data_IF_388273493450
#
_entry.id   IF_388273493450
#
_cell.length_a   1.000
_cell.length_b   1.000
_cell.length_c   1.000
_cell.angle_alpha   90.00
_cell.angle_beta   90.00
_cell.angle_gamma   90.00
#
_symmetry.space_group_name_H-M   'P 1'
#
loop_
_entity.id
_entity.type
_entity.pdbx_description
1 polymer ?
#
# COMPACT_ATOMS: atom_id res chain seq x y z
N UNK A 1 4.73 -1.41 -7.31
CA UNK A 1 5.41 -1.03 -8.61
C UNK A 1 4.73 0.34 -9.26
N UNK A 2 5.50 1.62 -9.55
CA UNK A 2 4.85 2.68 -10.34
C UNK A 2 5.01 2.62 -11.32
N UNK A 3 4.12 2.40 -12.09
CA UNK A 3 4.08 2.65 -14.01
C UNK A 3 4.23 3.61 -14.19
N UNK A 4 4.63 4.19 -15.43
CA UNK A 4 4.53 5.68 -16.32
C UNK A 4 3.16 5.71 -16.61
N UNK A 5 2.54 6.70 -16.60
CA UNK A 5 1.28 6.76 -17.34
C UNK A 5 1.23 7.20 -18.50
N UNK A 6 2.33 7.60 -19.11
CA UNK A 6 2.10 8.26 -20.51
C UNK A 6 2.77 6.77 -21.01
N UNK A 7 2.56 5.63 -20.44
CA UNK A 7 2.40 4.27 -21.86
C UNK A 7 1.44 3.71 -21.89
N UNK A 8 0.14 4.63 -20.96
CA UNK A 8 -1.52 3.99 -21.14
C UNK A 8 -2.31 5.09 -21.82
N UNK A 9 -3.21 4.58 -22.47
CA UNK A 9 -4.06 5.14 -22.99
C UNK A 9 -5.00 6.38 -22.38
N UNK A 10 -5.36 7.38 -22.61
CA UNK A 10 -5.81 8.67 -21.90
C UNK A 10 -7.18 7.91 -21.42
N UNK A 11 -7.90 7.26 -21.80
CA UNK A 11 -9.10 6.56 -21.86
C UNK A 11 -9.10 5.69 -20.63
N UNK A 12 -8.32 4.49 -20.81
CA UNK A 12 -7.79 4.05 -19.37
C UNK A 12 -7.83 5.02 -18.24
N UNK A 13 -6.54 5.83 -18.01
CA UNK A 13 -5.97 6.55 -17.04
C UNK A 13 -7.76 7.52 -16.70
N UNK A 14 -8.80 7.95 -17.45
CA UNK A 14 -9.66 8.41 -16.67
C UNK A 14 -10.56 7.32 -16.40
N UNK A 15 -10.86 6.57 -16.60
CA UNK A 15 -11.81 5.52 -16.16
C UNK A 15 -10.68 4.58 -14.45
N UNK A 16 -9.59 4.71 -14.33
CA UNK A 16 -8.70 4.39 -13.20
C UNK A 16 -8.66 5.56 -12.25
N UNK A 17 -8.69 6.75 -12.75
CA UNK A 17 -8.78 8.29 -12.01
C UNK A 17 -9.94 8.65 -11.44
N UNK A 18 -11.32 7.77 -12.25
CA UNK A 18 -12.86 8.13 -11.95
C UNK A 18 -13.20 7.36 -10.64
N UNK A 19 -12.49 6.44 -10.57
CA UNK A 19 -12.41 5.13 -9.65
C UNK A 19 -11.75 5.40 -8.10
N UNK A 20 -10.58 5.88 -8.91
CA UNK A 20 -9.63 6.44 -7.39
C UNK A 20 -10.11 7.67 -6.94
N UNK A 21 -10.57 8.44 -7.63
CA UNK A 21 -11.49 9.81 -7.13
C UNK A 21 -12.63 9.43 -6.21
N UNK A 22 -13.79 8.53 -6.47
CA UNK A 22 -14.79 8.07 -5.90
C UNK A 22 -14.23 7.04 -4.73
N UNK A 23 -13.26 6.65 -4.99
CA UNK A 23 -12.93 5.92 -3.70
C UNK A 23 -12.02 6.93 -2.35
N UNK A 24 -11.75 8.05 -2.84
CA UNK A 24 -10.90 8.91 -2.23
C UNK A 24 -12.06 10.13 -1.69
N UNK A 25 -13.42 10.05 -2.71
CA UNK A 25 -14.14 11.03 -1.59
C UNK A 25 -14.97 9.81 -0.79
N UNK A 26 -15.04 8.89 -0.86
CA UNK A 26 -15.58 7.52 -0.37
C UNK A 26 -14.52 7.59 1.36
N UNK A 27 -13.44 7.86 0.97
CA UNK A 27 -12.41 7.79 2.19
C UNK A 27 -12.40 8.68 3.01
N UNK A 28 -13.07 10.36 2.49
CA UNK A 28 -12.60 11.24 2.97
C UNK A 28 -14.47 11.34 3.98
N UNK A 29 -15.29 10.75 3.18
CA UNK A 29 -16.46 10.95 4.53
C UNK A 29 -16.46 10.01 5.31
N UNK A 30 -16.00 8.78 5.07
CA UNK A 30 -15.77 7.62 6.13
C UNK A 30 -14.70 7.75 7.46
N UNK A 31 -13.53 8.45 6.69
CA UNK A 31 -12.53 9.14 7.71
C UNK A 31 -13.04 9.51 9.38
N UNK A 32 -12.52 8.73 10.04
CA UNK A 32 -12.80 9.03 11.81
C UNK A 32 -12.33 9.93 12.11
N UNK A 33 -12.02 11.21 11.33
CA UNK A 33 -11.79 12.96 11.63
C UNK A 33 -11.29 13.27 13.25
N UNK A 34 -12.30 12.32 14.29
CA UNK A 34 -11.99 13.08 15.08
C UNK A 34 -11.09 12.52 15.84
N UNK A 35 -10.73 11.50 15.55
CA UNK A 35 -9.09 10.59 16.07
C UNK A 35 -8.23 11.38 15.87
N UNK A 36 -8.13 12.51 14.89
CA UNK A 36 -6.84 13.47 14.66
C UNK A 36 -7.02 14.19 15.61
N UNK A 37 -8.30 14.40 16.42
CA UNK A 37 -7.85 15.85 17.40
C UNK A 37 -7.66 15.38 18.54
N UNK A 38 -7.12 13.91 18.97
CA UNK A 38 -5.68 13.47 20.07
C UNK A 38 -4.38 14.14 19.04
N UNK A 39 -3.76 14.98 20.50
CA UNK A 39 -2.16 15.17 19.88
C UNK A 39 -1.40 14.34 18.85
N UNK A 40 -1.36 12.69 20.56
CA UNK A 40 -0.57 11.63 20.00
C UNK A 40 -0.78 10.85 18.64
N UNK A 41 -1.90 11.06 18.38
CA UNK A 41 -2.84 10.34 17.00
C UNK A 41 -2.21 11.33 16.09
N UNK A 42 -2.23 12.54 15.67
CA UNK A 42 -2.06 13.75 14.91
C UNK A 42 -0.82 13.40 14.39
N UNK A 43 0.55 13.38 15.70
CA UNK A 43 1.86 13.64 15.43
C UNK A 43 2.45 12.07 14.72
N UNK A 44 1.61 10.97 14.80
CA UNK A 44 1.73 9.68 14.53
C UNK A 44 1.52 9.47 12.91
N UNK A 45 0.32 9.71 12.87
CA UNK A 45 -0.58 10.37 11.41
C UNK A 45 0.47 11.12 10.21
N UNK A 46 0.76 12.52 10.98
CA UNK A 46 2.16 13.03 10.19
C UNK A 46 3.18 12.88 9.73
N UNK A 47 3.91 11.76 10.63
CA UNK A 47 4.82 11.56 10.96
C UNK A 47 4.78 10.16 10.05
N UNK A 48 3.52 9.25 10.14
CA UNK A 48 3.47 8.28 8.84
C UNK A 48 3.65 8.77 7.45
N UNK A 49 3.16 9.97 6.49
CA UNK A 49 3.20 10.57 5.40
C UNK A 49 4.45 10.85 5.52
N UNK A 50 5.39 11.47 6.40
CA UNK A 50 6.86 11.84 6.30
C UNK A 50 7.40 10.45 5.91
N UNK A 51 7.65 9.93 6.78
CA UNK A 51 8.24 8.44 6.57
C UNK A 51 7.70 7.44 5.24
N UNK A 52 6.65 7.74 4.93
CA UNK A 52 6.14 7.20 3.54
C UNK A 52 6.81 7.96 2.23
N UNK A 53 7.01 9.14 2.48
CA UNK A 53 7.13 10.06 1.27
C UNK A 53 9.03 9.82 1.76
N UNK A 54 9.73 9.76 2.31
CA UNK A 54 11.07 9.20 2.00
C UNK A 54 11.01 8.07 1.78
N UNK A 55 10.06 7.01 2.04
CA UNK A 55 10.63 5.70 1.38
C UNK A 55 10.09 5.39 -0.23
N UNK A 56 8.94 5.79 -0.58
CA UNK A 56 8.29 6.12 -1.85
C UNK A 56 9.75 7.18 -2.66
N UNK A 57 10.58 7.94 -2.02
CA UNK A 57 11.76 8.46 -2.75
C UNK A 57 13.01 7.34 -3.08
N UNK A 58 13.00 6.26 -2.36
CA UNK A 58 14.09 5.31 -2.45
C UNK A 58 13.82 4.42 -3.62
N UNK A 59 13.33 4.82 -4.67
CA UNK A 59 12.88 4.08 -6.12
C UNK A 59 13.98 4.02 -7.30
N UNK A 60 13.83 2.62 -7.44
CA UNK A 60 14.72 1.71 -8.61
C UNK A 60 13.55 1.62 -9.62
N UNK A 61 14.23 2.55 -11.20
CA UNK A 61 13.77 1.66 -12.20
C UNK A 61 14.62 0.75 -12.68
N UNK A 62 13.15 -0.36 -12.98
CA UNK A 62 13.19 -1.65 -13.43
C UNK A 62 13.75 -2.00 -14.87
N UNK A 63 12.23 -1.44 -15.71
CA UNK A 63 12.28 -1.56 -17.07
C UNK A 63 12.03 0.27 -17.21
N UNK A 64 12.34 0.27 -18.17
CA UNK A 64 12.11 1.69 -18.89
C UNK A 64 10.29 1.91 -18.89
N UNK A 65 10.01 3.22 -18.12
CA UNK A 65 8.30 3.49 -17.23
C UNK A 65 7.78 2.19 -16.44
N UNK A 66 8.95 1.67 -15.51
CA UNK A 66 8.52 0.40 -14.81
C UNK A 66 9.42 1.00 -13.69
N UNK A 67 8.73 1.09 -12.19
CA UNK A 67 9.82 1.71 -11.56
C UNK A 67 9.77 0.50 -9.85
N UNK A 68 10.12 0.70 -9.26
CA UNK A 68 10.20 -0.32 -8.01
C UNK A 68 10.23 0.28 -6.94
N UNK A 69 9.67 0.42 -5.94
CA UNK A 69 9.73 1.01 -4.62
C UNK A 69 9.20 0.18 -3.26
N UNK A 70 9.27 0.70 -2.45
CA UNK A 70 8.63 -0.53 -1.13
C UNK A 70 7.32 0.38 -1.19
N UNK A 71 6.47 0.05 -0.59
CA UNK A 71 4.90 0.50 -0.56
C UNK A 71 4.73 1.23 0.89
N UNK A 72 5.07 0.16 2.13
CA UNK A 72 4.73 0.45 3.10
C UNK A 72 2.61 0.94 3.49
N UNK A 73 2.41 0.72 2.75
CA UNK A 73 1.01 0.52 3.16
C UNK A 73 -0.04 -0.20 3.57
N UNK A 74 0.87 -1.28 3.60
CA UNK A 74 0.06 -2.69 4.31
C UNK A 74 0.21 -1.82 6.34
N UNK A 75 1.43 -1.43 6.89
CA UNK A 75 1.34 -1.00 7.90
C UNK A 75 0.47 0.29 8.24
N UNK A 76 0.52 1.15 7.11
CA UNK A 76 -0.40 2.13 7.34
C UNK A 76 -2.21 2.07 7.56
N UNK A 77 -2.03 0.70 6.68
CA UNK A 77 -4.29 0.56 6.72
C UNK A 77 -4.50 -0.23 8.07
N UNK A 78 -3.27 -1.02 8.38
CA UNK A 78 -2.81 -1.55 10.10
C UNK A 78 -3.37 -0.57 10.70
N UNK A 79 -2.34 0.59 11.05
CA UNK A 79 -2.55 1.42 11.46
C UNK A 79 -3.63 2.55 11.71
N UNK A 80 -4.19 3.02 10.51
CA UNK A 80 -5.33 3.88 10.73
C UNK A 80 -6.46 3.41 10.16
N UNK A 81 -6.56 2.00 9.14
CA UNK A 81 -7.72 1.37 8.27
C UNK A 81 -7.85 1.96 7.03
N UNK A 82 -8.53 1.43 6.62
CA UNK A 82 -8.73 1.91 4.84
C UNK A 82 -8.68 3.36 4.51
N UNK A 83 -9.73 4.10 5.31
CA UNK A 83 -9.95 5.59 4.63
C UNK A 83 -8.56 6.39 4.91
N UNK A 84 -8.12 6.47 6.29
CA UNK A 84 -6.83 7.18 6.49
C UNK A 84 -5.81 6.66 5.62
N UNK A 85 -5.66 5.41 5.31
CA UNK A 85 -4.40 4.94 4.40
C UNK A 85 -4.32 5.48 3.30
N UNK A 86 -6.09 5.93 2.51
CA UNK A 86 -6.41 5.83 1.26
C UNK A 86 -5.18 7.51 1.44
N UNK A 87 -6.12 8.21 2.36
CA UNK A 87 -5.72 9.63 2.40
C UNK A 87 -3.98 10.11 2.24
N UNK A 88 -3.55 9.19 3.47
CA UNK A 88 -1.95 9.40 3.25
C UNK A 88 -1.13 9.41 2.34
N UNK A 89 -1.86 7.65 1.27
CA UNK A 89 -1.15 7.59 0.33
C UNK A 89 -1.62 8.41 -0.33
N UNK A 90 -2.37 8.92 -0.93
CA UNK A 90 -2.95 10.39 -1.70
C UNK A 90 -1.70 11.56 -1.78
N UNK A 91 -1.67 12.06 -0.26
CA UNK A 91 -1.22 13.45 0.10
C UNK A 91 0.48 12.81 0.16
N UNK A 92 1.08 11.60 -0.06
CA UNK A 92 2.24 11.52 -0.36
C UNK A 92 2.82 10.93 -2.03
N UNK A 93 1.76 10.44 -2.64
CA UNK A 93 1.96 10.46 -3.98
C UNK A 93 1.90 12.35 -4.72
N UNK A 94 1.27 12.43 -4.04
CA UNK A 94 0.87 13.96 -4.87
C UNK A 94 2.37 14.64 -4.54
N UNK A 95 3.36 14.54 -3.26
CA UNK A 95 4.35 15.34 -3.32
C UNK A 95 5.44 14.06 -3.58
N UNK A 96 5.22 13.40 -4.15
CA UNK A 96 6.47 12.54 -4.87
C UNK A 96 6.51 12.92 -5.79
N UNK A 97 5.32 13.10 -6.75
CA UNK A 97 4.79 12.88 -8.47
C UNK A 97 5.07 14.69 -8.29
N UNK A 98 5.01 15.70 -7.46
CA UNK A 98 5.43 17.24 -7.76
C UNK A 98 7.22 17.18 -8.01
N UNK A 99 7.71 16.21 -6.92
CA UNK A 99 9.21 16.34 -7.07
C UNK A 99 9.93 15.60 -8.03
N UNK A 100 8.95 14.24 -8.19
CA UNK A 100 9.90 13.48 -9.42
C UNK A 100 9.20 14.22 -11.39
N UNK A 101 8.30 15.15 -10.98
CA UNK A 101 7.97 15.21 -12.43
C UNK A 101 6.77 14.24 -12.91
N UNK A 102 5.96 13.34 -12.14
CA UNK A 102 5.48 12.54 -12.76
C UNK A 102 4.07 13.01 -13.85
N UNK A 103 3.89 14.41 -13.86
CA UNK A 103 2.78 14.70 -14.58
C UNK A 103 1.21 14.48 -14.16
N UNK A 104 -0.11 14.73 -14.38
CA UNK A 104 -0.65 14.23 -14.20
C UNK A 104 -1.27 12.55 -14.31
N UNK A 105 -0.77 12.16 -15.46
CA UNK A 105 -0.86 10.80 -15.94
C UNK A 105 -0.29 9.63 -15.19
N UNK A 106 0.58 10.08 -14.54
CA UNK A 106 1.02 9.35 -13.13
C UNK A 106 0.61 8.96 -12.17
N UNK A 107 -0.06 10.75 -11.74
CA UNK A 107 -0.90 10.61 -10.75
C UNK A 107 -2.23 9.17 -10.76
N UNK A 108 -2.89 8.99 -11.78
CA UNK A 108 -4.26 8.83 -11.79
C UNK A 108 -3.84 7.32 -11.45
N UNK A 109 -2.64 6.90 -12.56
CA UNK A 109 -2.58 5.42 -12.56
C UNK A 109 -1.79 4.81 -10.94
N UNK A 110 -0.59 5.45 -10.60
CA UNK A 110 -0.08 5.53 -9.58
C UNK A 110 -0.90 5.29 -8.17
N UNK A 111 -2.21 6.44 -8.36
CA UNK A 111 -3.09 6.23 -7.16
C UNK A 111 -3.58 5.01 -7.24
N UNK A 112 -4.02 4.37 -8.13
CA UNK A 112 -4.87 3.28 -8.56
C UNK A 112 -4.16 2.10 -7.60
N UNK A 113 -2.66 1.66 -8.32
CA UNK A 113 -1.95 0.59 -8.32
C UNK A 113 -1.22 0.70 -7.05
N UNK A 114 -0.79 1.75 -6.69
CA UNK A 114 0.21 1.88 -5.29
C UNK A 114 -0.60 2.16 -4.15
N UNK A 115 -1.52 3.14 -4.28
CA UNK A 115 -2.26 3.47 -3.69
C UNK A 115 -3.60 2.52 -3.16
N UNK A 116 -4.33 2.77 -4.04
CA UNK A 116 -6.72 2.38 -3.91
C UNK A 116 -6.39 0.62 -3.77
N UNK A 117 -5.59 0.09 -4.58
CA UNK A 117 -5.42 -1.44 -4.72
C UNK A 117 -5.07 -1.88 -3.75
N UNK A 118 -3.70 -1.60 -3.58
CA UNK A 118 -2.99 -2.71 -2.65
C UNK A 118 -3.59 -2.13 -0.68
N UNK A 119 -4.48 -1.20 -0.53
CA UNK A 119 -4.95 -0.48 0.60
C UNK A 119 -5.96 -1.40 0.74
N UNK A 120 -6.77 -1.78 -0.56
CA UNK A 120 -7.92 -2.05 -0.04
C UNK A 120 -7.68 -3.70 -0.11
N UNK A 121 -6.87 -4.28 -1.04
CA UNK A 121 -6.39 -5.51 -0.52
C UNK A 121 -6.01 -5.98 0.85
N UNK A 122 -5.32 -5.00 1.52
CA UNK A 122 -4.88 -5.40 2.85
C UNK A 122 -5.83 -5.34 3.58
N UNK A 123 -6.76 -4.23 3.80
CA UNK A 123 -8.54 -4.64 4.09
C UNK A 123 -8.89 -5.45 3.93
N UNK A 124 -8.96 -6.00 3.11
CA UNK A 124 -9.49 -7.36 2.78
C UNK A 124 -8.60 -8.30 3.57
N UNK A 125 -7.66 -8.90 3.34
CA UNK A 125 -6.84 -9.82 4.00
C UNK A 125 -6.85 -9.87 5.37
N UNK A 126 -6.58 -8.23 5.63
CA UNK A 126 -6.90 -8.17 7.47
C UNK A 126 -8.39 -8.94 7.53
N UNK A 127 -8.98 -8.69 7.29
CA UNK A 127 -10.87 -9.02 7.71
C UNK A 127 -10.62 -11.12 7.44
N UNK A 128 -10.12 -11.19 6.63
CA UNK A 128 -10.14 -12.49 6.47
C UNK A 128 -9.17 -13.67 7.31
N UNK A 129 -7.95 -12.90 7.81
CA UNK A 129 -6.82 -13.31 8.82
C UNK A 129 -7.93 -13.24 10.09
N UNK A 130 -8.28 -12.54 10.28
CA UNK A 130 -8.85 -11.78 11.43
C UNK A 130 -10.48 -12.62 11.70
N UNK A 131 -11.21 -13.15 10.72
CA UNK A 131 -12.05 -14.31 10.52
C UNK A 131 -11.72 -15.52 10.82
N UNK A 132 -10.30 -16.09 10.30
CA UNK A 132 -10.48 -17.18 9.97
C UNK A 132 -8.98 -18.05 11.30
N UNK A 133 -8.05 -17.29 11.48
CA UNK A 133 -7.01 -17.32 12.10
C UNK A 133 -7.51 -17.26 13.56
N UNK A 134 -6.74 -17.79 14.67
CA UNK A 134 -7.20 -17.43 16.24
C UNK A 134 -6.24 -16.19 16.55
N UNK A 135 -6.81 -15.50 17.41
CA UNK A 135 -6.32 -14.17 17.33
C UNK A 135 -4.99 -14.51 18.64
N UNK A 136 -4.07 -14.44 18.30
CA UNK A 136 -2.84 -14.58 18.57
C UNK A 136 -1.88 -13.80 18.19
N UNK A 137 -0.73 -13.13 18.85
CA UNK A 137 0.02 -12.13 18.37
C UNK A 137 0.65 -12.70 17.52
N UNK A 138 1.49 -13.53 17.31
CA UNK A 138 2.02 -14.04 16.25
C UNK A 138 1.51 -14.10 15.07
N UNK A 139 0.15 -14.90 15.17
CA UNK A 139 -0.71 -14.82 13.88
C UNK A 139 -0.83 -13.44 13.13
N UNK A 140 -0.98 -11.95 14.42
CA UNK A 140 -1.55 -11.20 13.77
C UNK A 140 -0.07 -10.30 13.14
N UNK A 141 1.33 -10.40 13.66
CA UNK A 141 2.21 -9.81 13.16
C UNK A 141 2.59 -10.83 12.02
N UNK A 142 2.57 -12.36 11.42
CA UNK A 142 3.29 -13.00 10.75
C UNK A 142 2.17 -13.23 9.57
N UNK A 143 0.70 -12.86 9.86
CA UNK A 143 -0.64 -13.39 8.99
C UNK A 143 -0.94 -11.93 8.56
N UNK A 144 -1.35 -10.48 8.95
CA UNK A 144 -1.54 -9.54 9.06
C UNK A 144 -0.36 -8.68 8.56
N UNK A 145 0.47 -8.54 9.30
CA UNK A 145 1.63 -7.69 9.02
C UNK A 145 2.58 -8.72 7.75
N UNK A 146 3.23 -9.38 7.76
CA UNK A 146 4.25 -10.01 6.99
C UNK A 146 3.43 -10.81 5.60
N UNK A 147 2.62 -11.63 5.93
CA UNK A 147 2.08 -12.62 4.88
C UNK A 147 1.14 -11.52 3.87
N UNK A 148 0.28 -10.53 4.59
CA UNK A 148 -0.43 -10.03 3.79
C UNK A 148 0.31 -8.64 2.84
N UNK A 149 1.67 -8.03 3.77
CA UNK A 149 2.08 -7.31 2.93
C UNK A 149 2.96 -8.37 1.83
N UNK A 150 3.21 -9.41 1.68
CA UNK A 150 3.80 -10.17 0.72
C UNK A 150 2.84 -10.28 -0.55
N UNK A 151 1.69 -11.04 0.14
CA UNK A 151 1.00 -11.38 -1.04
C UNK A 151 0.12 -9.67 -1.74
N UNK A 152 0.11 -8.78 -1.00
CA UNK A 152 -0.87 -7.53 -1.98
C UNK A 152 0.67 -6.95 -2.59
N UNK A 153 1.55 -7.00 -2.31
CA UNK A 153 2.76 -6.65 -3.04
C UNK A 153 3.04 -7.30 -3.96
N UNK A 154 2.45 -8.69 -4.52
CA UNK A 154 2.23 -9.72 -5.15
C UNK A 154 1.70 -9.53 -6.30
N UNK A 155 0.08 -9.76 -5.72
CA UNK A 155 -1.24 -8.98 -6.47
C UNK A 155 -0.73 -7.83 -7.24
N UNK A 156 -0.07 -7.09 -6.73
CA UNK A 156 -0.26 -5.69 -7.22
C UNK A 156 1.12 -5.55 -8.62
N UNK A 157 1.86 -6.82 -8.09
CA UNK A 157 2.76 -6.83 -8.84
C UNK A 157 1.98 -7.39 -10.44
N UNK A 158 1.83 -8.53 -10.15
CA UNK A 158 0.89 -9.32 -11.26
C UNK A 158 0.17 -8.20 -12.30
N UNK A 159 -0.70 -7.90 -11.60
CA UNK A 159 -1.71 -6.42 -11.61
C UNK A 159 -0.93 -5.61 -12.79
N UNK A 160 0.45 -4.71 -11.93
CA UNK A 160 0.88 -3.72 -13.04
C UNK A 160 1.21 -5.07 -14.52
N UNK A 161 2.06 -5.82 -14.35
CA UNK A 161 1.86 -6.82 -15.60
C UNK A 161 1.25 -7.03 -16.60
N UNK A 162 0.11 -7.15 -15.97
CA UNK A 162 -1.39 -7.37 -16.83
C UNK A 162 -2.35 -5.53 -17.31
N UNK A 163 -1.81 -4.99 -16.87
CA UNK A 163 -1.56 -3.45 -17.17
C UNK A 163 -0.95 -3.46 -18.20
N UNK A 164 0.43 -3.69 -18.12
CA UNK A 164 1.33 -3.47 -19.32
C UNK A 164 1.39 -4.37 -20.61
N UNK A 165 0.71 -5.41 -20.41
CA UNK A 165 0.16 -6.49 -21.51
C UNK A 165 -1.10 -6.04 -22.23
N UNK A 166 -2.17 -5.54 -21.72
CA UNK A 166 -3.29 -5.12 -22.16
C UNK A 166 -3.02 -3.69 -22.33
N UNK A 167 -2.42 -2.69 -22.27
CA UNK A 167 -1.76 -1.62 -23.16
C UNK A 167 -0.85 -2.04 -24.05
N UNK A 168 -0.28 -3.18 -24.46
CA UNK A 168 0.67 -3.13 -25.80
C UNK A 168 1.89 -2.91 -25.40
N UNK A 169 2.26 -2.49 -24.21
CA UNK A 169 3.66 -1.81 -24.06
C UNK A 169 4.55 -3.11 -23.84
N UNK A 170 4.28 -4.04 -23.43
CA UNK A 170 5.39 -5.35 -23.21
C UNK A 170 4.58 -6.49 -23.48
N UNK A 171 5.16 -7.26 -24.30
CA UNK A 171 4.67 -8.52 -24.32
C UNK A 171 4.73 -9.28 -23.06
N UNK A 172 3.74 -10.43 -22.94
CA UNK A 172 3.69 -11.31 -21.57
C UNK A 172 5.11 -11.73 -21.53
N UNK A 173 5.37 -12.50 -22.78
CA UNK A 173 6.33 -13.37 -23.09
C UNK A 173 7.72 -12.69 -22.67
N UNK A 174 8.18 -11.60 -23.18
CA UNK A 174 8.99 -10.58 -22.29
C UNK A 174 9.31 -10.66 -20.71
N UNK A 175 7.83 -10.02 -20.17
CA UNK A 175 7.91 -10.01 -18.84
C UNK A 175 7.96 -11.38 -18.06
N UNK A 176 7.82 -12.16 -18.57
CA UNK A 176 8.17 -13.54 -17.80
C UNK A 176 9.06 -14.15 -17.51
N UNK A 177 10.27 -13.57 -18.50
CA UNK A 177 11.57 -13.84 -18.34
C UNK A 177 12.11 -12.96 -17.51
N UNK A 178 11.94 -11.80 -17.73
CA UNK A 178 12.93 -10.60 -17.38
C UNK A 178 12.37 -9.97 -15.97
N UNK A 179 11.23 -9.73 -15.66
CA UNK A 179 10.63 -9.53 -14.62
C UNK A 179 10.06 -10.27 -13.14
N UNK A 180 9.33 -11.11 -13.77
CA UNK A 180 7.78 -12.00 -13.44
C UNK A 180 9.24 -12.88 -12.02
N UNK A 181 10.15 -13.37 -12.64
CA UNK A 181 10.77 -14.38 -11.71
C UNK A 181 11.56 -14.00 -10.57
N UNK A 182 12.02 -12.29 -10.65
CA UNK A 182 12.37 -11.80 -9.58
C UNK A 182 11.10 -11.16 -8.76
N UNK A 183 9.80 -11.29 -8.96
CA UNK A 183 8.44 -10.94 -7.99
C UNK A 183 9.13 -11.59 -6.64
N UNK A 184 9.26 -12.74 -6.28
CA UNK A 184 9.47 -13.12 -5.02
C UNK A 184 10.75 -12.75 -3.78
N UNK A 185 11.78 -12.37 -4.68
CA UNK A 185 12.83 -11.16 -4.36
C UNK A 185 12.63 -10.06 -4.25
N UNK A 186 12.01 -9.38 -4.93
CA UNK A 186 11.43 -8.09 -5.22
C UNK A 186 10.39 -7.87 -3.81
N UNK A 187 9.54 -8.50 -3.77
CA UNK A 187 8.42 -8.10 -2.92
C UNK A 187 8.65 -8.61 -1.71
N UNK A 188 9.61 -9.86 -1.30
CA UNK A 188 10.01 -10.19 0.29
C UNK A 188 10.82 -9.16 1.10
N UNK A 189 11.34 -8.08 0.29
CA UNK A 189 11.48 -6.79 1.66
C UNK A 189 10.87 -6.09 2.00
N UNK A 190 9.51 -5.97 0.78
CA UNK A 190 8.47 -5.55 1.44
C UNK A 190 7.50 -6.18 2.71
N UNK A 191 7.25 -7.35 2.64
CA UNK A 191 6.73 -8.05 3.75
C UNK A 191 7.72 -8.02 4.86
N UNK A 192 9.18 -8.17 4.84
CA UNK A 192 9.79 -7.79 5.82
C UNK A 192 9.72 -6.48 7.00
N UNK A 193 10.20 -5.46 5.93
CA UNK A 193 9.98 -4.56 6.66
C UNK A 193 8.20 -4.25 7.15
N UNK A 194 7.11 -4.58 6.27
CA UNK A 194 6.16 -4.54 7.20
C UNK A 194 6.02 -5.27 8.33
N UNK A 195 6.37 -6.42 8.14
CA UNK A 195 5.96 -7.49 9.59
C UNK A 195 7.11 -6.74 11.12
N UNK A 196 8.27 -6.23 10.67
CA UNK A 196 8.56 -5.39 11.17
C UNK A 196 8.51 -4.36 11.94
N UNK A 197 7.96 -3.32 11.37
CA UNK A 197 7.52 -2.43 11.59
C UNK A 197 6.24 -2.73 12.70
N UNK A 198 4.94 -3.83 12.01
CA UNK A 198 4.03 -3.50 12.79
C UNK A 198 4.69 -4.62 14.31
N UNK A 199 5.81 -5.46 14.26
CA UNK A 199 5.99 -6.42 15.16
C UNK A 199 6.71 -5.30 16.58
N UNK A 200 7.16 -3.86 15.93
CA UNK A 200 7.24 -2.82 16.67
C UNK A 200 6.84 -2.05 17.74
N UNK A 201 5.55 -1.65 16.54
CA UNK A 201 4.19 -1.02 17.07
C UNK A 201 3.59 -1.35 17.84
N UNK A 202 3.26 -2.86 17.76
CA UNK A 202 2.38 -4.00 18.63
C UNK A 202 3.33 -4.01 19.97
N UNK A 203 3.95 -4.15 19.79
CA UNK A 203 4.89 -4.43 21.01
C UNK A 203 5.41 -2.60 22.17
N UNK A 204 5.32 -2.39 21.75
CA UNK A 204 5.76 -0.73 22.47
C UNK A 204 4.43 0.19 22.21
N UNK A 205 4.09 0.53 21.12
CA UNK A 205 2.99 1.39 20.59
C UNK A 205 1.56 1.05 20.66
N UNK A 206 0.88 0.09 20.85
CA UNK A 206 -0.37 -0.91 20.64
C UNK A 206 -1.64 0.41 20.43
N UNK A 207 -1.77 1.13 21.14
CA UNK A 207 -2.51 2.44 20.55
C UNK A 207 -2.42 2.90 19.23
N UNK A 208 -1.62 2.64 18.54
CA UNK A 208 -0.95 3.04 17.24
C UNK A 208 -1.74 2.78 16.24
N UNK A 209 -1.94 1.19 16.62
CA UNK A 209 -2.46 0.32 15.63
C UNK A 209 -3.82 -0.03 16.01
N UNK A 210 -4.53 0.54 14.60
CA UNK A 210 -6.34 0.60 15.03
C UNK A 210 -6.44 -1.42 14.84
N UNK A 211 -5.81 -1.51 13.80
CA UNK A 211 -6.64 -2.93 13.84
C UNK A 211 -5.85 -4.10 14.95
N UNK A 212 -5.35 -3.40 15.64
CA UNK A 212 -4.55 -4.59 16.79
C UNK A 212 -5.47 -3.83 18.39
N UNK A 213 -5.40 -5.25 19.03
CA UNK A 213 -6.06 -4.90 20.37
C UNK A 213 -4.94 -5.64 21.74
N UNK A 214 -4.30 -5.31 22.74
CA UNK A 214 -4.26 -6.14 23.56
C UNK A 214 -4.82 -7.16 24.36
N UNK A 215 -5.79 -5.98 24.47
CA UNK A 215 -6.82 -7.56 24.97
C UNK A 215 -7.39 -8.56 24.40
N UNK A 216 -7.74 -8.60 23.33
CA UNK A 216 -8.13 -9.52 22.07
C UNK A 216 -6.91 -10.27 21.89
N UNK A 217 -5.43 -10.09 21.25
CA UNK A 217 -4.07 -10.72 21.18
C UNK A 217 -3.27 -11.09 22.06
N UNK A 218 -3.63 -10.78 23.25
CA UNK A 218 -2.19 -11.31 24.47
C UNK A 218 -3.42 -11.80 25.80
N UNK A 219 -4.62 -11.44 25.53
CA UNK A 219 -5.34 -12.61 26.63
C UNK A 219 -5.63 -14.14 26.29
N UNK A 220 -4.52 -14.91 26.86
CA UNK A 220 -4.25 -16.73 26.36
C UNK A 220 -2.58 -16.82 26.43
N UNK A 221 -2.16 -16.01 27.64
CA UNK A 221 -0.74 -16.38 28.40
C UNK A 221 -1.21 -16.89 29.42
#
# INVERSE_FOLDING_TARGET
MELDGALFPAEMLWWLGAFYGMALLAALRMAPWRRLFAPSQLHVFLGAIVALIALWHMRGQVLPGVTFHLLGVTTVTLMFGWSFALLVASVVLLVVSWNVGYGWQGLLLSGFTTGLLPITLTQVLLVLVRSWLPKNFFIYVLGSGFLTAWLVAYISGYLAVWLLVTAGVYTYAKLQVTIMPFFPLMFFPEALVNGWIVTILVSFCPAWVYSFSDEQYLKGK
#
